data_IF_423513228695
#
_entry.id   IF_423513228695
#
_cell.length_a   1.000
_cell.length_b   1.000
_cell.length_c   1.000
_cell.angle_alpha   90.00
_cell.angle_beta   90.00
_cell.angle_gamma   90.00
#
_symmetry.space_group_name_H-M   'P 1'
#
loop_
_entity.id
_entity.type
_entity.pdbx_description
1 polymer ?
#
# COMPACT_ATOMS: atom_id res chain seq x y z
N UNK A 1 28.36 26.80 -10.99
CA UNK A 1 28.44 25.17 -10.69
C UNK A 1 28.34 24.57 -9.71
N UNK A 2 28.31 25.26 -8.18
CA UNK A 2 27.94 24.47 -6.81
C UNK A 2 26.70 24.45 -6.95
N UNK A 3 25.50 25.59 -7.39
CA UNK A 3 23.90 25.21 -6.99
C UNK A 3 23.34 24.45 -7.84
N UNK A 4 24.00 24.10 -9.21
CA UNK A 4 23.26 23.66 -10.13
C UNK A 4 23.06 21.79 -9.46
N UNK A 5 24.90 21.83 -9.19
CA UNK A 5 24.27 20.44 -8.86
C UNK A 5 23.76 20.53 -7.55
N UNK A 6 23.91 21.51 -6.69
CA UNK A 6 23.02 21.03 -5.60
C UNK A 6 21.30 20.87 -5.40
N UNK A 7 20.88 21.57 -6.70
CA UNK A 7 19.51 21.00 -7.00
C UNK A 7 19.69 20.34 -7.78
N UNK A 8 20.41 19.71 -8.48
CA UNK A 8 20.59 18.24 -8.98
C UNK A 8 20.38 17.15 -8.19
N UNK A 9 21.41 17.25 -7.15
CA UNK A 9 21.11 16.47 -5.82
C UNK A 9 19.86 16.39 -4.95
N UNK A 10 19.30 17.37 -4.75
CA UNK A 10 17.86 17.50 -4.46
C UNK A 10 16.69 16.99 -4.92
N UNK A 11 16.35 17.13 -6.59
CA UNK A 11 16.08 16.44 -7.21
C UNK A 11 15.92 14.97 -7.42
N UNK A 12 17.16 14.44 -7.21
CA UNK A 12 17.47 13.09 -7.08
C UNK A 12 16.96 12.54 -5.76
N UNK A 13 17.70 13.00 -5.20
CA UNK A 13 16.89 12.44 -3.89
C UNK A 13 15.29 12.54 -3.24
N UNK A 14 14.49 13.24 -4.34
CA UNK A 14 12.90 13.35 -4.30
C UNK A 14 12.40 12.60 -5.08
N UNK A 15 13.35 11.79 -6.12
CA UNK A 15 12.87 11.02 -7.14
C UNK A 15 13.40 9.64 -6.35
N UNK A 16 14.23 9.31 -5.76
CA UNK A 16 14.82 8.21 -4.99
C UNK A 16 13.96 8.12 -3.58
N UNK A 17 13.47 8.95 -3.22
CA UNK A 17 12.62 8.46 -1.83
C UNK A 17 11.21 8.23 -2.42
N UNK A 18 10.96 8.76 -3.30
CA UNK A 18 9.18 8.35 -4.15
C UNK A 18 9.33 6.97 -4.21
N UNK A 19 10.47 6.24 -5.11
CA UNK A 19 10.10 5.17 -5.66
C UNK A 19 10.58 3.85 -4.11
N UNK A 20 11.19 4.54 -2.78
CA UNK A 20 11.55 3.72 -1.68
C UNK A 20 9.69 3.80 -1.44
N UNK A 21 9.25 4.30 -1.08
CA UNK A 21 7.87 4.85 -0.52
C UNK A 21 6.88 3.59 -1.41
N UNK A 22 6.90 3.83 -2.83
CA UNK A 22 6.26 2.67 -3.52
C UNK A 22 6.20 1.60 -3.57
N UNK A 23 7.82 1.03 -3.50
CA UNK A 23 8.31 -0.11 -3.23
C UNK A 23 7.20 -0.77 -1.63
N UNK A 24 6.96 0.19 -0.66
CA UNK A 24 7.08 -0.30 0.88
C UNK A 24 5.48 -0.37 0.66
N UNK A 25 4.76 -0.11 0.11
CA UNK A 25 3.19 -0.24 -0.04
C UNK A 25 3.08 -1.63 -0.97
N UNK A 26 3.64 -1.51 -2.18
CA UNK A 26 3.60 -2.49 -2.92
C UNK A 26 3.57 -3.99 -2.36
N UNK A 27 4.90 -3.88 -1.77
CA UNK A 27 5.21 -4.95 -0.44
C UNK A 27 4.34 -5.14 0.87
N UNK A 28 3.87 -4.12 0.81
CA UNK A 28 2.43 -4.48 2.36
C UNK A 28 1.07 -5.16 1.67
N UNK A 29 1.07 -4.52 0.46
CA UNK A 29 -0.48 -5.03 -0.73
C UNK A 29 -0.10 -6.75 -0.90
N UNK A 30 0.90 -6.76 -1.50
CA UNK A 30 1.31 -8.15 -1.87
C UNK A 30 1.21 -9.14 -1.14
N UNK A 31 2.08 -9.07 0.51
CA UNK A 31 2.28 -9.47 1.84
C UNK A 31 0.42 -9.74 2.21
N UNK A 32 -0.33 -8.83 2.22
CA UNK A 32 -1.61 -9.24 2.66
C UNK A 32 -2.66 -9.93 1.69
N UNK A 33 -2.39 -9.62 0.48
CA UNK A 33 -2.92 -10.48 -0.63
C UNK A 33 -2.76 -11.92 -0.80
N UNK A 34 -1.62 -12.31 0.14
CA UNK A 34 -0.84 -13.80 0.43
C UNK A 34 -2.10 -14.33 0.73
N UNK A 35 -2.41 -15.68 0.46
CA UNK A 35 -3.75 -16.66 0.93
C UNK A 35 -3.27 -16.56 2.57
N UNK A 36 -2.78 -16.83 3.07
CA UNK A 36 -2.33 -17.63 4.12
C UNK A 36 -2.22 -15.99 5.52
N UNK A 37 -2.33 -14.78 4.74
CA UNK A 37 -1.97 -13.93 5.18
C UNK A 37 -3.18 -13.39 5.19
N UNK A 38 -3.79 -13.53 4.25
CA UNK A 38 -5.90 -12.81 3.71
C UNK A 38 -6.61 -13.38 4.47
N UNK A 39 -6.09 -14.70 4.97
CA UNK A 39 -7.21 -15.68 5.68
C UNK A 39 -7.02 -15.58 6.91
N UNK A 40 -5.60 -15.26 7.43
CA UNK A 40 -5.56 -14.35 9.20
C UNK A 40 -6.11 -13.16 9.04
N UNK A 41 -6.08 -12.25 8.17
CA UNK A 41 -6.56 -10.88 7.98
C UNK A 41 -8.21 -11.19 8.21
N UNK A 42 -9.03 -11.81 7.31
CA UNK A 42 -10.47 -11.98 7.48
C UNK A 42 -10.83 -12.15 8.79
N UNK A 43 -9.77 -13.54 9.50
CA UNK A 43 -10.25 -14.09 10.44
C UNK A 43 -10.21 -13.03 11.89
N UNK A 44 -9.52 -12.29 11.73
CA UNK A 44 -8.86 -11.28 12.46
C UNK A 44 -10.36 -9.64 12.46
N UNK A 45 -10.38 -9.81 11.24
CA UNK A 45 -11.14 -8.71 10.84
C UNK A 45 -12.87 -9.49 10.96
N UNK A 46 -13.47 -10.74 11.28
CA UNK A 46 -14.61 -11.02 11.09
C UNK A 46 -15.67 -11.51 10.36
N UNK A 47 -15.00 -10.75 9.08
CA UNK A 47 -15.87 -10.93 7.95
C UNK A 47 -16.48 -12.42 7.59
N UNK A 48 -17.45 -11.87 6.78
CA UNK A 48 -18.52 -12.86 6.09
C UNK A 48 -17.64 -13.62 4.74
N UNK A 49 -17.93 -14.71 4.47
CA UNK A 49 -17.39 -15.60 2.84
C UNK A 49 -17.70 -13.91 2.07
N UNK A 50 -18.55 -13.53 1.86
CA UNK A 50 -18.86 -12.44 0.82
C UNK A 50 -18.34 -11.29 1.48
N UNK A 51 -18.10 -10.76 2.11
CA UNK A 51 -17.30 -9.78 2.18
C UNK A 51 -15.78 -9.94 2.48
N UNK A 52 -15.37 -11.84 2.40
CA UNK A 52 -13.74 -11.99 2.13
C UNK A 52 -13.89 -11.94 0.48
N UNK A 53 -14.20 -12.21 -0.08
CA UNK A 53 -14.11 -12.74 -1.16
C UNK A 53 -13.73 -11.48 -2.36
N UNK A 54 -15.47 -10.28 -2.10
CA UNK A 54 -15.02 -8.75 -2.66
C UNK A 54 -13.99 -7.90 -1.73
N UNK A 55 -13.55 -8.19 -0.59
CA UNK A 55 -12.10 -7.57 -0.22
C UNK A 55 -11.22 -8.02 -0.77
N UNK A 56 -11.08 -9.17 -0.76
CA UNK A 56 -10.01 -10.14 -1.84
C UNK A 56 -9.70 -9.90 -3.08
N UNK A 57 -11.05 -9.76 -4.17
CA UNK A 57 -11.23 -8.94 -5.36
C UNK A 57 -10.13 -7.44 -5.08
N UNK A 58 -10.83 -6.38 -3.98
CA UNK A 58 -9.99 -5.14 -3.92
C UNK A 58 -8.42 -5.47 -3.72
N UNK A 59 -7.94 -6.03 -2.59
CA UNK A 59 -6.76 -6.31 -2.81
C UNK A 59 -5.73 -6.57 -4.26
N UNK A 60 -6.11 -7.56 -5.15
CA UNK A 60 -5.62 -7.98 -5.94
C UNK A 60 -5.67 -6.93 -7.16
N UNK A 61 -7.00 -6.29 -7.22
CA UNK A 61 -7.19 -5.30 -8.15
C UNK A 61 -5.93 -4.03 -7.82
N UNK A 62 -5.99 -3.53 -6.12
CA UNK A 62 -4.84 -3.00 -5.99
C UNK A 62 -3.53 -3.19 -6.35
N UNK A 63 -2.94 -4.71 -5.88
CA UNK A 63 -2.00 -5.17 -6.96
C UNK A 63 -1.50 -4.65 -8.19
N UNK A 64 -2.47 -5.19 -9.04
CA UNK A 64 -2.10 -5.05 -10.25
C UNK A 64 -2.32 -3.59 -10.09
N UNK A 65 -2.81 -2.36 -9.95
CA UNK A 65 -2.62 -0.82 -9.91
C UNK A 65 -0.95 -0.22 -9.58
N UNK A 66 -0.77 -0.90 -8.17
CA UNK A 66 0.73 -0.61 -8.07
C UNK A 66 1.62 -1.22 -8.65
N UNK A 67 1.44 -2.68 -8.97
CA UNK A 67 2.47 -3.27 -10.33
C UNK A 67 3.11 -1.66 -11.59
N UNK A 68 1.24 -1.55 -12.01
CA UNK A 68 1.40 -0.94 -12.99
C UNK A 68 1.82 0.68 -13.05
N UNK A 69 1.94 1.24 -11.79
CA UNK A 69 2.40 2.35 -11.14
C UNK A 69 3.99 2.16 -11.11
N UNK A 70 4.67 1.29 -10.98
CA UNK A 70 5.74 0.76 -10.06
C UNK A 70 6.55 1.27 -11.78
N UNK A 71 5.92 0.19 -12.57
CA UNK A 71 6.42 -0.15 -13.82
C UNK A 71 6.31 1.26 -14.79
N UNK A 72 5.58 1.95 -14.84
CA UNK A 72 5.52 3.57 -15.46
C UNK A 72 6.44 4.94 -14.37
N UNK A 73 6.50 4.46 -13.29
CA UNK A 73 6.96 5.31 -12.67
C UNK A 73 6.56 6.49 -11.59
N UNK A 74 4.95 6.22 -11.67
CA UNK A 74 3.83 7.19 -11.86
C UNK A 74 3.54 7.14 -9.98
N UNK A 75 4.01 7.98 -9.33
CA UNK A 75 3.37 8.08 -8.07
C UNK A 75 2.00 8.66 -8.18
N UNK A 76 1.38 9.25 -8.68
CA UNK A 76 0.07 9.48 -8.58
C UNK A 76 -0.92 8.67 -9.12
N UNK A 77 -0.68 7.06 -9.49
CA UNK A 77 -0.93 6.80 -9.51
C UNK A 77 -0.80 5.69 -8.32
N UNK A 78 0.02 5.07 -7.86
CA UNK A 78 0.52 4.86 -6.42
C UNK A 78 -0.86 5.38 -5.65
N UNK A 79 -0.62 6.57 -5.70
CA UNK A 79 -1.61 6.79 -4.24
C UNK A 79 -2.87 7.05 -4.90
N UNK A 80 -3.21 7.02 -5.91
CA UNK A 80 -4.82 6.71 -6.11
C UNK A 80 -5.15 5.00 -6.02
N UNK A 81 -4.65 4.22 -6.22
CA UNK A 81 -4.15 2.91 -6.30
C UNK A 81 -4.65 2.01 -4.50
N UNK A 82 -3.94 3.09 -4.02
CA UNK A 82 -3.78 3.31 -2.51
C UNK A 82 -5.33 3.81 -1.66
N UNK A 83 -5.64 5.10 -2.34
CA UNK A 83 -6.84 5.31 -2.06
C UNK A 83 -7.71 4.57 -2.32
N UNK A 84 -8.31 4.06 -3.85
CA UNK A 84 -9.06 3.14 -3.79
C UNK A 84 -9.19 2.07 -3.23
N UNK A 85 -8.32 0.91 -2.69
CA UNK A 85 -8.52 0.20 -1.96
C UNK A 85 -9.11 0.18 -0.59
N UNK A 86 -8.48 1.55 -0.07
CA UNK A 86 -9.14 2.29 1.22
C UNK A 86 -10.78 2.68 0.71
N UNK A 87 -11.07 3.03 -0.22
CA UNK A 87 -12.49 3.36 -0.46
C UNK A 87 -13.56 2.50 -0.49
N UNK A 88 -12.87 1.16 -1.36
CA UNK A 88 -13.66 0.30 -2.25
C UNK A 88 -13.45 -0.82 -0.46
N UNK A 89 -12.53 -1.22 0.37
CA UNK A 89 -12.74 -1.58 1.62
C UNK A 89 -14.10 -1.08 2.49
N UNK A 90 -14.06 -0.12 2.52
CA UNK A 90 -14.54 1.39 3.77
C UNK A 90 -16.50 0.29 2.99
N UNK A 91 -16.88 0.31 1.49
CA UNK A 91 -17.90 0.46 0.91
C UNK A 91 -18.44 -1.42 1.40
N UNK A 92 -17.33 -2.32 1.36
CA UNK A 92 -17.34 -3.61 1.58
C UNK A 92 -17.56 -4.14 3.38
N UNK A 93 -16.49 -3.30 3.83
CA UNK A 93 -16.58 -3.48 5.62
C UNK A 93 -17.50 -2.82 6.26
N UNK A 94 -17.91 -3.22 7.33
CA UNK A 94 -18.94 -2.73 8.47
C UNK A 94 -17.67 -1.58 9.27
N UNK A 95 -17.76 -0.19 9.84
CA UNK A 95 -17.16 0.78 10.16
C UNK A 95 -16.21 0.17 10.94
N UNK A 96 -16.56 -0.92 11.70
CA UNK A 96 -15.75 -1.47 12.98
C UNK A 96 -14.44 -2.46 12.15
N UNK A 97 -15.06 -3.29 11.44
CA UNK A 97 -14.11 -4.15 10.03
C UNK A 97 -13.33 -2.99 9.41
N UNK A 98 -13.66 -1.86 8.95
CA UNK A 98 -12.94 -1.47 7.97
C UNK A 98 -11.88 -0.19 8.86
N UNK A 99 -12.34 0.12 10.18
CA UNK A 99 -11.14 0.84 11.49
C UNK A 99 -9.81 -0.43 11.16
N UNK A 100 -10.41 -1.35 11.81
CA UNK A 100 -9.47 -2.69 12.15
C UNK A 100 -8.83 -2.69 10.66
N UNK A 101 -9.17 -2.97 9.81
CA UNK A 101 -8.77 -3.10 8.16
C UNK A 101 -7.18 -1.79 8.13
N UNK A 102 -7.94 -0.13 8.07
CA UNK A 102 -7.40 0.50 8.24
C UNK A 102 -6.02 0.60 8.71
N UNK A 103 -6.11 0.46 10.33
CA UNK A 103 -5.49 0.47 11.10
C UNK A 103 -4.16 -0.90 10.79
N UNK A 104 -4.22 -1.47 10.46
CA UNK A 104 -3.34 -3.16 10.32
C UNK A 104 -2.74 -2.50 8.96
N UNK A 105 -3.17 -2.10 7.91
CA UNK A 105 -2.36 -1.82 6.57
C UNK A 105 -1.68 -0.62 6.94
N UNK A 106 -2.20 0.21 7.66
CA UNK A 106 -1.17 1.84 7.57
C UNK A 106 0.22 1.67 8.73
N UNK A 107 -0.43 0.88 9.34
CA UNK A 107 0.41 0.12 10.47
C UNK A 107 1.83 -0.59 10.40
N UNK A 108 1.59 -1.64 9.17
CA UNK A 108 2.56 -2.33 8.17
C UNK A 108 3.30 -1.59 7.71
N UNK A 109 2.56 -0.67 6.99
CA UNK A 109 3.39 0.17 6.06
C UNK A 109 4.26 1.21 6.79
N UNK A 110 3.72 1.88 8.03
CA UNK A 110 4.57 2.37 8.56
C UNK A 110 5.92 1.26 9.07
N UNK A 111 5.82 0.32 9.62
CA UNK A 111 6.74 -0.14 10.14
C UNK A 111 7.44 -0.81 9.31
N UNK A 112 7.37 -0.88 8.10
CA UNK A 112 8.37 -1.23 7.01
C UNK A 112 9.49 -0.19 6.74
N UNK A 113 8.38 0.99 6.49
CA UNK A 113 9.49 2.58 5.99
C UNK A 113 10.51 2.08 7.74
N UNK A 114 10.18 2.15 9.08
CA UNK A 114 11.18 2.16 9.80
C UNK A 114 12.42 1.34 9.53
N UNK A 115 11.93 0.03 9.73
CA UNK A 115 12.97 -1.31 8.46
C UNK A 115 13.75 -0.93 7.78
N UNK A 116 13.57 0.21 6.48
CA UNK A 116 14.04 0.51 5.58
C UNK A 116 15.19 1.48 5.78
N UNK A 117 15.05 2.48 7.24
CA UNK A 117 16.13 3.35 7.81
C UNK A 117 17.05 2.70 8.03
N UNK A 118 18.66 3.15 7.63
CA UNK A 118 19.73 2.64 8.44
C UNK A 118 19.68 2.95 9.41
N UNK A 119 20.60 2.38 10.30
CA UNK A 119 20.87 2.15 11.61
C UNK A 119 22.07 3.50 12.06
#
# INVERSE_FOLDING_TARGET
>A
MKKIVLALVIMVACVASSQAINRVESGVINTINNETVFGRLSAYLNVTDNQAADLKSVLETTQIQLERAEKSGDPIAYAKALHYNFKDAANILSASQYAKYRLIVRTTIKNRYLDQLPL
#
